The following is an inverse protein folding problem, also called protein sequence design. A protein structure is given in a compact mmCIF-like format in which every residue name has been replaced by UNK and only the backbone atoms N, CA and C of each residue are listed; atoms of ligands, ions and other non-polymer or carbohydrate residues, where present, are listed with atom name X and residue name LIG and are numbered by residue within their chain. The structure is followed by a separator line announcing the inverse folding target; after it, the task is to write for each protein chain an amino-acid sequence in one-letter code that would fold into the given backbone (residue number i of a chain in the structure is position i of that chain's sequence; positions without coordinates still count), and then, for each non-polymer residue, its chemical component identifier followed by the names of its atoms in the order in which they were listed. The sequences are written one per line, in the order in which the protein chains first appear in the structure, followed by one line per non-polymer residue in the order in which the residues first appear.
data_IF_030157544626
#
_entry.id   IF_030157544626
#
_cell.length_a   1.000
_cell.length_b   1.000
_cell.length_c   1.000
_cell.angle_alpha   90.00
_cell.angle_beta   90.00
_cell.angle_gamma   90.00
#
_symmetry.space_group_name_H-M   'P 1'
#
loop_
_entity.id
_entity.type
_entity.pdbx_description
1 polymer ?
#
# COMPACT_ATOMS: atom_id res chain seq x y z
N UNK A 1 44.63 60.01 27.88
CA UNK A 1 44.79 58.90 27.93
C UNK A 1 43.19 58.98 28.08
N UNK A 2 42.07 58.53 27.07
CA UNK A 2 41.02 58.70 26.99
C UNK A 2 40.60 57.20 26.89
N UNK A 3 39.57 56.25 27.64
CA UNK A 3 39.35 54.92 27.30
C UNK A 3 38.28 55.14 26.78
N UNK A 4 37.67 54.65 25.44
CA UNK A 4 37.08 54.09 25.00
C UNK A 4 36.30 53.04 25.20
N UNK A 5 35.38 53.20 26.23
CA UNK A 5 34.53 51.68 26.90
C UNK A 5 33.71 51.41 25.56
N UNK A 6 33.77 50.66 24.55
CA UNK A 6 32.74 49.90 23.68
C UNK A 6 32.06 49.00 24.43
N UNK A 7 30.51 49.32 24.38
CA UNK A 7 29.37 48.94 24.63
C UNK A 7 29.07 47.67 23.93
N UNK A 8 29.06 46.96 23.92
CA UNK A 8 28.60 45.54 22.84
C UNK A 8 27.01 45.09 23.27
N UNK A 9 26.08 46.13 22.90
CA UNK A 9 24.93 46.25 22.57
C UNK A 9 24.27 44.87 21.73
N UNK A 10 24.56 43.36 22.23
CA UNK A 10 24.05 42.35 21.64
C UNK A 10 22.36 42.24 21.36
N UNK A 11 21.84 42.87 20.36
CA UNK A 11 20.58 42.39 20.47
C UNK A 11 19.95 41.06 19.96
N UNK A 12 19.37 40.74 21.63
CA UNK A 12 18.97 39.51 21.59
C UNK A 12 18.01 39.45 20.43
N UNK A 13 17.98 38.84 19.74
CA UNK A 13 16.82 38.11 18.45
C UNK A 13 16.11 37.24 19.21
N UNK A 14 15.03 37.66 19.52
CA UNK A 14 13.96 37.31 20.00
C UNK A 14 12.96 35.47 19.45
N UNK A 15 13.24 34.67 20.07
CA UNK A 15 13.13 33.11 19.30
C UNK A 15 11.36 33.47 18.76
N UNK A 16 11.09 32.95 17.81
CA UNK A 16 9.69 32.91 17.35
C UNK A 16 9.21 31.98 17.92
N UNK A 17 7.79 32.57 18.29
CA UNK A 17 6.85 31.82 19.38
C UNK A 17 6.24 30.35 18.84
N UNK A 18 6.49 30.22 17.28
CA UNK A 18 6.19 28.75 16.83
C UNK A 18 6.82 27.96 17.24
N UNK A 19 8.48 28.02 17.88
CA UNK A 19 9.04 27.22 18.07
C UNK A 19 9.30 26.43 19.73
N UNK A 20 8.63 27.35 20.33
CA UNK A 20 8.13 27.35 21.77
C UNK A 20 6.74 26.09 21.81
N UNK A 21 5.63 26.48 21.04
CA UNK A 21 5.05 25.94 20.74
C UNK A 21 5.05 24.83 19.99
N UNK A 22 5.64 24.90 18.96
CA UNK A 22 5.70 23.34 18.84
C UNK A 22 6.52 22.16 20.12
N UNK A 23 7.87 22.57 20.16
CA UNK A 23 7.80 21.54 21.66
C UNK A 23 7.25 21.53 23.09
N UNK A 24 6.39 22.82 23.20
CA UNK A 24 5.27 22.38 24.27
C UNK A 24 4.06 21.63 23.77
N UNK A 25 3.90 21.42 22.26
CA UNK A 25 2.57 19.81 22.09
C UNK A 25 3.30 18.89 21.81
N UNK A 26 4.96 19.08 20.87
CA UNK A 26 5.76 17.37 21.18
C UNK A 26 5.90 16.88 22.59
N UNK A 27 5.88 17.63 23.93
CA UNK A 27 5.95 17.34 25.07
C UNK A 27 4.19 16.56 25.69
N UNK A 28 3.98 17.75 25.11
CA UNK A 28 2.36 17.03 25.37
C UNK A 28 1.32 16.06 24.81
N UNK A 29 2.23 15.60 23.37
CA UNK A 29 1.33 14.82 22.64
C UNK A 29 1.27 12.80 22.99
N UNK A 30 2.16 12.33 23.91
CA UNK A 30 2.27 11.11 24.46
C UNK A 30 2.37 10.08 23.40
N UNK A 31 1.35 9.05 23.55
CA UNK A 31 1.31 7.78 22.65
C UNK A 31 0.42 7.74 22.56
N UNK A 32 0.14 7.42 20.85
CA UNK A 32 -1.05 7.24 19.83
C UNK A 32 -1.25 6.23 19.82
N UNK A 33 -2.36 5.88 20.35
CA UNK A 33 -2.79 4.48 20.10
C UNK A 33 -3.20 3.63 18.51
N UNK A 34 -3.10 2.49 17.88
CA UNK A 34 -3.34 1.56 17.25
C UNK A 34 -4.84 1.26 16.60
N UNK A 35 -5.67 2.56 16.65
CA UNK A 35 -6.81 2.13 16.42
C UNK A 35 -7.79 1.64 14.95
N UNK A 36 -6.80 1.89 14.09
CA UNK A 36 -7.14 1.81 12.46
C UNK A 36 -7.03 0.16 12.57
N UNK A 37 -7.66 -0.21 11.45
CA UNK A 37 -7.91 -1.51 10.94
C UNK A 37 -7.78 -1.29 9.02
N UNK A 38 -6.30 -2.39 8.84
CA UNK A 38 -6.74 -1.95 7.43
C UNK A 38 -6.56 -3.57 7.30
N UNK A 39 -6.74 -3.99 6.04
CA UNK A 39 -7.24 -5.32 5.12
C UNK A 39 -5.55 -5.86 4.60
N UNK A 40 -5.22 -6.93 5.19
CA UNK A 40 -4.36 -7.44 4.28
C UNK A 40 -4.75 -8.75 3.78
N UNK A 41 -3.26 -9.35 2.30
CA UNK A 41 -3.68 -10.68 2.29
C UNK A 41 -3.41 -11.97 3.29
N UNK A 42 -2.94 -11.54 4.51
CA UNK A 42 -2.79 -12.57 5.69
C UNK A 42 -3.77 -12.46 6.75
N UNK A 43 -4.84 -11.36 6.21
CA UNK A 43 -5.67 -11.07 8.00
C UNK A 43 -5.84 -9.76 7.90
N UNK A 44 -5.66 -8.76 9.01
CA UNK A 44 -5.66 -7.79 9.19
C UNK A 44 -4.64 -7.11 9.91
N UNK A 45 -4.23 -5.84 9.61
CA UNK A 45 -3.28 -5.39 10.91
C UNK A 45 -3.77 -4.21 11.48
N UNK A 46 -2.99 -3.30 12.49
CA UNK A 46 -3.42 -2.27 12.90
C UNK A 46 -2.41 -1.08 12.36
N UNK A 47 -3.08 0.13 12.49
CA UNK A 47 -1.92 0.99 11.91
C UNK A 47 -2.97 2.36 12.93
N UNK A 48 -1.83 3.57 12.95
CA UNK A 48 -2.24 4.95 13.86
C UNK A 48 -3.45 5.30 12.65
N UNK A 49 -4.83 6.00 12.94
CA UNK A 49 -5.52 6.53 12.17
C UNK A 49 -5.00 8.09 12.14
N UNK A 50 -5.27 8.92 10.71
CA UNK A 50 -5.11 10.22 10.87
C UNK A 50 -5.81 10.95 11.58
N UNK A 51 -7.33 10.20 12.07
CA UNK A 51 -8.55 10.72 12.90
C UNK A 51 -7.88 10.71 14.46
N UNK A 52 -6.81 9.40 14.69
CA UNK A 52 -6.34 9.44 16.29
C UNK A 52 -5.32 10.18 16.43
N UNK A 53 -4.96 11.02 14.94
CA UNK A 53 -3.53 12.12 15.61
C UNK A 53 -4.44 13.40 15.84
N UNK A 54 -5.31 13.44 15.04
CA UNK A 54 -5.75 14.84 14.88
C UNK A 54 -6.35 14.79 16.35
N UNK A 55 -7.15 13.68 16.71
CA UNK A 55 -8.26 14.02 18.24
C UNK A 55 -7.02 14.43 18.91
N UNK A 56 -5.70 14.02 19.30
CA UNK A 56 -4.83 14.53 20.11
C UNK A 56 -4.41 15.50 19.76
N UNK A 57 -3.58 16.08 18.47
CA UNK A 57 -3.39 17.36 18.37
C UNK A 57 -3.49 18.60 18.33
N UNK A 58 -5.13 18.19 17.93
CA UNK A 58 -5.67 19.44 17.72
C UNK A 58 -6.42 20.33 19.07
N UNK A 59 -6.28 19.63 20.48
CA UNK A 59 -6.06 20.11 21.27
C UNK A 59 -5.53 21.21 21.77
N UNK A 60 -3.92 20.71 21.25
CA UNK A 60 -2.69 21.03 21.84
C UNK A 60 -2.44 22.20 20.83
N UNK A 61 -3.23 22.09 19.65
CA UNK A 61 -2.76 23.32 19.00
C UNK A 61 -3.35 24.43 19.16
N UNK A 62 -4.73 24.24 19.54
CA UNK A 62 -5.69 25.38 20.30
C UNK A 62 -5.35 25.56 21.69
N UNK A 63 -4.39 25.10 22.10
CA UNK A 63 -4.12 25.48 23.72
C UNK A 63 -2.63 26.09 23.43
N UNK A 64 -1.89 25.71 22.58
CA UNK A 64 -0.76 26.50 21.96
C UNK A 64 -0.79 27.78 20.76
N UNK A 65 -1.86 28.13 20.88
CA UNK A 65 -2.55 29.02 19.90
C UNK A 65 -1.64 28.92 18.60
N UNK A 66 -1.45 27.82 17.78
CA UNK A 66 -1.03 27.29 16.59
C UNK A 66 -2.30 27.32 15.57
N UNK A 67 -2.40 27.63 14.49
CA UNK A 67 -3.30 27.22 13.45
C UNK A 67 -2.49 26.28 11.90
N UNK A 68 -3.01 25.50 11.50
CA UNK A 68 -2.28 24.57 10.28
C UNK A 68 -3.00 25.07 9.39
N UNK A 69 -1.97 25.25 8.32
CA UNK A 69 -2.63 26.04 7.00
C UNK A 69 -1.83 24.70 5.91
N UNK A 70 -2.82 23.75 5.44
CA UNK A 70 -2.37 22.85 4.38
C UNK A 70 -2.12 23.28 2.57
N UNK A 71 -1.68 23.23 2.11
CA UNK A 71 -1.09 23.37 0.60
C UNK A 71 -0.86 22.38 0.26
N UNK A 72 -1.55 22.20 -1.02
CA UNK A 72 -1.04 21.38 -2.17
C UNK A 72 -0.18 21.95 -2.75
N UNK A 73 1.00 21.80 -2.91
CA UNK A 73 2.08 22.31 -3.96
C UNK A 73 2.08 21.43 -5.76
N UNK A 74 2.22 19.84 -5.29
CA UNK A 74 2.03 19.52 -6.58
C UNK A 74 1.03 18.07 -6.31
N UNK A 75 0.56 18.10 -7.55
CA UNK A 75 0.03 15.97 -7.48
C UNK A 75 0.28 15.86 -8.72
N UNK A 76 0.48 14.62 -8.76
CA UNK A 76 0.69 13.80 -10.17
C UNK A 76 -0.09 12.21 -10.41
N UNK A 77 -0.81 12.23 -11.33
CA UNK A 77 -1.72 10.44 -11.37
C UNK A 77 -0.49 9.78 -11.96
N UNK A 78 -0.22 8.60 -11.38
CA UNK A 78 0.63 7.47 -12.13
C UNK A 78 0.14 6.54 -11.93
N UNK A 79 0.46 5.58 -13.13
CA UNK A 79 -0.01 4.31 -12.83
C UNK A 79 1.38 3.35 -13.15
N UNK A 80 0.87 2.98 -12.10
CA UNK A 80 2.06 1.29 -11.37
C UNK A 80 1.74 0.79 -12.10
N UNK A 81 2.62 -0.55 -12.75
CA UNK A 81 2.32 -2.35 -12.96
C UNK A 81 2.37 -2.69 -11.53
N UNK A 82 1.15 -4.16 -11.24
CA UNK A 82 1.31 -4.67 -9.98
C UNK A 82 1.29 -5.98 -11.28
N UNK A 83 2.62 -6.55 -11.38
CA UNK A 83 2.65 -8.53 -12.04
C UNK A 83 1.90 -8.00 -13.45
N UNK A 84 1.83 -9.25 -14.32
CA UNK A 84 1.78 -9.69 -15.42
C UNK A 84 0.58 -9.10 -15.99
N UNK A 85 0.17 -7.94 -15.81
CA UNK A 85 -1.43 -7.52 -16.78
C UNK A 85 -2.51 -7.10 -15.54
N UNK A 86 -1.57 -5.87 -14.27
CA UNK A 86 -2.57 -5.82 -13.57
C UNK A 86 -1.79 -4.05 -13.25
N UNK A 87 -2.52 -3.32 -12.82
CA UNK A 87 -1.97 -1.72 -12.68
C UNK A 87 -2.77 -1.12 -11.57
N UNK A 88 -2.08 -0.03 -11.03
CA UNK A 88 -3.19 0.32 -10.04
C UNK A 88 -2.64 2.28 -10.52
N UNK A 89 -4.05 2.78 -10.51
CA UNK A 89 -3.69 4.08 -10.43
C UNK A 89 -3.07 4.45 -9.21
N UNK A 90 -1.89 5.59 -8.98
CA UNK A 90 -1.32 5.98 -8.15
C UNK A 90 -1.60 7.63 -8.14
N UNK A 91 -2.26 8.01 -7.49
CA UNK A 91 -2.07 10.25 -6.78
C UNK A 91 -0.81 10.26 -6.17
N UNK A 92 0.10 10.95 -6.40
CA UNK A 92 1.16 11.60 -5.82
C UNK A 92 0.80 12.68 -5.54
N UNK A 93 1.03 13.24 -4.58
CA UNK A 93 0.91 14.28 -3.73
C UNK A 93 1.75 15.13 -3.00
N UNK A 94 2.63 16.31 -3.16
CA UNK A 94 3.65 17.06 -2.31
C UNK A 94 2.68 18.12 -1.83
N UNK A 95 2.40 17.45 -0.44
CA UNK A 95 1.87 19.17 0.53
C UNK A 95 2.49 19.55 1.70
N UNK A 96 2.50 20.52 1.32
CA UNK A 96 3.35 21.71 2.37
C UNK A 96 2.36 22.38 3.45
N UNK A 97 2.86 21.63 4.86
CA UNK A 97 1.73 21.98 5.93
C UNK A 97 2.32 23.30 6.67
N UNK A 98 2.01 24.06 7.03
CA UNK A 98 2.77 25.44 7.62
C UNK A 98 1.64 25.36 8.85
N UNK A 99 2.54 25.30 9.74
CA UNK A 99 1.86 25.51 11.48
C UNK A 99 2.43 27.29 11.72
N UNK A 100 1.37 28.06 12.51
CA UNK A 100 1.33 29.31 12.47
C UNK A 100 0.89 29.43 13.70
N UNK A 101 1.87 30.69 14.69
CA UNK A 101 1.84 30.86 15.82
C UNK A 101 0.62 32.47 16.33
N UNK A 102 -0.27 32.04 16.28
CA UNK A 102 -1.44 33.34 16.59
C UNK A 102 -1.10 34.68 16.99
N UNK A 103 -0.03 34.02 18.25
CA UNK A 103 0.64 35.48 18.85
C UNK A 103 1.52 36.33 18.39
N UNK A 104 2.26 35.62 17.24
CA UNK A 104 3.23 36.75 16.61
C UNK A 104 3.74 36.67 15.35
N UNK A 105 2.51 35.52 14.28
CA UNK A 105 2.74 35.46 13.36
C UNK A 105 3.72 34.55 12.62
N UNK A 106 4.86 33.94 14.18
CA UNK A 106 5.67 33.11 13.23
C UNK A 106 5.34 31.67 12.49
N UNK A 107 5.84 31.43 11.86
CA UNK A 107 5.91 30.41 10.55
C UNK A 107 6.49 28.86 11.45
N UNK A 108 6.68 27.84 11.14
CA UNK A 108 6.82 26.50 10.74
C UNK A 108 6.50 25.80 9.55
N UNK A 109 7.60 25.47 8.57
CA UNK A 109 6.50 24.35 6.99
C UNK A 109 7.48 23.51 7.42
N UNK A 110 6.46 22.33 7.03
CA UNK A 110 7.15 21.13 6.57
C UNK A 110 6.20 20.34 5.35
N UNK A 111 7.09 19.60 4.41
CA UNK A 111 6.79 19.24 3.02
C UNK A 111 7.02 18.10 3.57
N UNK A 112 6.38 17.10 3.11
CA UNK A 112 5.67 15.62 2.42
C UNK A 112 5.03 15.55 1.32
N UNK A 113 5.56 14.53 0.74
CA UNK A 113 4.82 13.82 -0.26
C UNK A 113 4.13 11.89 0.29
N UNK A 114 3.48 12.07 -0.22
CA UNK A 114 2.32 10.76 -0.04
C UNK A 114 1.92 10.50 -1.41
N UNK A 115 1.98 8.95 -1.35
CA UNK A 115 0.62 8.42 -2.52
C UNK A 115 -0.54 7.91 -2.04
N UNK A 116 -1.74 8.08 -3.00
CA UNK A 116 -2.72 6.91 -2.78
C UNK A 116 -3.11 6.35 -4.12
N UNK A 117 -3.11 4.80 -3.68
CA UNK A 117 -3.76 3.64 -4.39
C UNK A 117 -4.95 3.73 -4.57
N UNK A 118 -5.65 4.20 -5.54
CA UNK A 118 -7.18 3.71 -5.73
C UNK A 118 -7.69 3.87 -7.59
N UNK A 119 -8.53 3.21 -7.41
CA UNK A 119 -8.74 2.54 -9.18
C UNK A 119 -9.84 3.95 -9.59
N UNK A 120 -10.99 4.31 -8.25
CA UNK A 120 -11.49 4.87 -8.55
C UNK A 120 -11.48 6.84 -8.66
N UNK A 121 -12.20 7.00 -7.44
CA UNK A 121 -12.12 8.60 -7.31
C UNK A 121 -11.48 9.33 -6.02
N UNK A 122 -11.29 8.19 -5.22
CA UNK A 122 -10.36 8.35 -3.58
C UNK A 122 -8.80 8.68 -3.64
N UNK A 123 -8.53 8.24 -4.52
CA UNK A 123 -6.59 8.38 -4.38
C UNK A 123 -6.34 9.77 -4.05
N UNK A 124 -6.51 10.93 -4.48
CA UNK A 124 -6.02 12.14 -4.21
C UNK A 124 -6.44 12.29 -2.71
N UNK A 125 -7.60 11.90 -2.22
CA UNK A 125 -8.03 12.15 -0.72
C UNK A 125 -7.11 11.36 -0.03
N UNK A 126 -6.88 10.10 -0.47
CA UNK A 126 -5.97 9.24 0.32
C UNK A 126 -4.47 9.80 0.45
N UNK A 127 -4.12 10.35 -0.52
CA UNK A 127 -2.56 10.90 -0.69
C UNK A 127 -2.56 11.82 0.05
N UNK A 128 -3.80 13.03 0.15
CA UNK A 128 -3.34 14.21 1.21
C UNK A 128 -3.80 13.76 2.65
N UNK A 129 -4.35 12.66 3.13
CA UNK A 129 -4.82 12.31 4.37
C UNK A 129 -3.27 11.56 5.04
N UNK A 130 -2.40 11.00 4.18
CA UNK A 130 -0.97 10.43 3.93
C UNK A 130 -0.35 11.38 3.99
N UNK A 131 -0.10 12.42 3.35
CA UNK A 131 0.65 13.00 3.69
C UNK A 131 0.36 14.34 4.53
N UNK A 132 -0.90 14.64 5.36
CA UNK A 132 -0.96 15.23 6.55
C UNK A 132 -0.89 14.19 7.52
N UNK A 133 -0.86 12.93 7.73
CA UNK A 133 -0.66 12.74 8.82
C UNK A 133 0.86 12.49 8.73
N UNK A 134 1.79 12.21 7.79
CA UNK A 134 3.25 11.86 8.12
C UNK A 134 3.58 13.34 8.42
N UNK A 135 3.55 14.84 8.11
CA UNK A 135 3.21 16.02 8.42
C UNK A 135 3.40 16.27 9.85
N UNK A 136 2.12 15.62 10.59
CA UNK A 136 2.20 15.30 12.06
C UNK A 136 2.65 14.85 12.92
N UNK A 137 2.96 13.47 12.23
CA UNK A 137 3.86 12.42 12.88
C UNK A 137 5.36 13.16 13.05
N UNK A 138 6.00 13.63 11.91
CA UNK A 138 7.35 14.46 11.94
C UNK A 138 7.30 15.25 12.27
N UNK A 139 6.78 16.77 12.65
CA UNK A 139 6.71 17.84 13.40
C UNK A 139 6.78 17.52 14.99
N UNK A 140 5.70 16.77 15.28
CA UNK A 140 5.60 16.40 16.74
C UNK A 140 6.29 15.41 16.99
N UNK A 141 6.68 14.51 16.82
CA UNK A 141 7.84 13.48 16.63
C UNK A 141 7.47 12.42 17.50
N UNK A 142 5.71 12.04 16.88
CA UNK A 142 5.10 11.11 17.20
C UNK A 142 5.57 10.03 17.20
N UNK A 143 5.70 8.88 17.72
CA UNK A 143 6.06 7.52 17.70
C UNK A 143 4.53 6.54 17.28
N UNK A 144 4.91 5.75 16.46
CA UNK A 144 3.53 5.44 16.05
C UNK A 144 3.88 3.85 16.28
N UNK A 145 4.96 3.37 16.90
CA UNK A 145 5.19 1.57 17.46
C UNK A 145 4.93 0.95 16.00
N UNK A 146 5.71 1.20 15.35
CA UNK A 146 5.60 0.37 14.05
C UNK A 146 7.10 0.41 14.10
N UNK A 147 7.36 -1.39 13.25
CA UNK A 147 8.82 -1.75 13.22
C UNK A 147 9.49 -0.53 12.90
N UNK A 148 10.88 -0.61 12.44
CA UNK A 148 11.70 0.45 11.56
C UNK A 148 11.58 -0.47 10.23
N UNK A 149 11.04 -0.30 9.06
CA UNK A 149 11.53 -0.75 7.83
C UNK A 149 12.30 -1.83 7.16
N UNK A 150 13.64 -0.73 8.14
CA UNK A 150 15.19 -1.40 7.94
C UNK A 150 14.96 -2.65 9.02
N UNK A 151 14.25 -2.71 9.77
CA UNK A 151 14.71 -4.37 10.86
C UNK A 151 13.39 -5.26 9.95
N UNK A 152 12.68 -5.18 8.86
CA UNK A 152 12.14 -5.62 8.43
C UNK A 152 13.20 -6.67 7.55
N UNK A 153 13.69 -7.65 7.65
CA UNK A 153 13.84 -8.17 6.51
C UNK A 153 13.30 -8.06 5.00
N UNK A 154 14.17 -7.28 4.47
CA UNK A 154 13.46 -7.11 3.35
C UNK A 154 13.67 -8.22 1.77
N UNK A 155 13.40 -9.26 2.50
CA UNK A 155 13.82 -10.82 1.54
C UNK A 155 13.64 -9.81 0.09
N UNK A 156 14.39 -10.44 -0.99
CA UNK A 156 14.64 -9.83 -2.12
C UNK A 156 13.58 -10.16 -2.91
N UNK A 157 12.81 -9.94 -3.38
CA UNK A 157 11.36 -10.23 -4.24
C UNK A 157 11.94 -11.07 -5.27
N UNK A 158 12.03 -12.59 -4.67
CA UNK A 158 11.79 -13.01 -6.00
C UNK A 158 10.93 -12.94 -6.92
N UNK A 159 11.61 -13.15 -8.38
CA UNK A 159 10.73 -12.67 -9.36
C UNK A 159 9.09 -13.56 -9.33
N UNK A 160 8.06 -13.00 -9.22
CA UNK A 160 7.23 -13.40 -8.80
C UNK A 160 6.49 -14.63 -9.70
N UNK A 161 7.02 -16.13 -8.58
CA UNK A 161 6.35 -17.06 -8.72
C UNK A 161 4.97 -17.04 -8.71
N UNK A 162 3.64 -17.25 -9.57
CA UNK A 162 2.61 -17.43 -9.59
C UNK A 162 1.44 -17.40 -8.45
N UNK A 163 1.62 -17.15 -7.68
CA UNK A 163 0.89 -17.55 -6.10
C UNK A 163 -0.03 -17.64 -6.52
N UNK A 164 -0.21 -19.37 -6.41
CA UNK A 164 -1.75 -19.84 -6.40
C UNK A 164 -2.28 -19.67 -5.34
N UNK A 165 -3.58 -19.25 -5.51
CA UNK A 165 -4.45 -19.03 -4.80
C UNK A 165 -4.72 -20.14 -3.55
N UNK A 166 -5.00 -19.89 -2.07
CA UNK A 166 -5.11 -20.19 -0.90
C UNK A 166 -6.34 -21.83 -1.55
N UNK A 167 -7.43 -21.53 -2.59
CA UNK A 167 -8.16 -22.21 -3.04
C UNK A 167 -7.36 -23.38 -3.84
N UNK A 168 -6.48 -23.18 -4.61
CA UNK A 168 -5.77 -24.47 -5.20
C UNK A 168 -5.18 -24.98 -4.70
N UNK A 169 -4.47 -24.74 -3.39
CA UNK A 169 -3.74 -24.75 -2.68
C UNK A 169 -4.01 -26.28 -1.65
N UNK A 170 -5.67 -25.87 -1.42
CA UNK A 170 -6.85 -27.19 -0.94
C UNK A 170 -6.68 -28.60 -1.54
N UNK A 171 -7.11 -27.59 -3.04
CA UNK A 171 -7.28 -28.96 -3.65
C UNK A 171 -6.31 -29.67 -4.75
N UNK A 172 -5.28 -29.08 -4.67
CA UNK A 172 -3.77 -29.63 -4.61
C UNK A 172 -3.38 -30.93 -3.33
N UNK A 173 -3.67 -30.86 -2.62
CA UNK A 173 -3.63 -31.72 -1.04
C UNK A 173 -4.63 -33.02 -1.24
N UNK A 174 -5.73 -32.91 -1.36
CA UNK A 174 -6.49 -33.63 -1.88
C UNK A 174 -6.32 -35.19 -3.02
N UNK A 175 -5.60 -34.82 -4.02
CA UNK A 175 -5.21 -35.68 -5.07
C UNK A 175 -4.09 -35.86 -6.20
N UNK A 176 -3.12 -36.51 -5.98
CA UNK A 176 -2.07 -36.65 -6.89
C UNK A 176 -1.74 -35.62 -7.70
N UNK A 177 -0.08 -35.70 -7.98
CA UNK A 177 0.46 -35.65 -8.50
C UNK A 177 0.43 -35.47 -10.32
N UNK A 178 -0.43 -36.72 -10.70
CA UNK A 178 -1.00 -37.18 -11.49
C UNK A 178 -2.02 -36.12 -12.61
N UNK A 179 -2.70 -35.75 -11.92
CA UNK A 179 -4.07 -34.29 -12.65
C UNK A 179 -3.22 -33.06 -12.85
N UNK A 180 -2.41 -32.47 -12.12
CA UNK A 180 -1.55 -31.38 -12.51
C UNK A 180 -0.55 -31.48 -13.82
N UNK A 181 0.02 -32.54 -14.01
CA UNK A 181 1.17 -32.77 -14.56
C UNK A 181 0.47 -33.31 -15.87
N UNK A 182 -0.64 -33.55 -16.35
CA UNK A 182 -1.79 -33.69 -17.58
C UNK A 182 -2.34 -32.72 -17.90
N UNK A 183 -2.86 -31.68 -17.20
CA UNK A 183 -3.12 -30.65 -17.49
C UNK A 183 -2.59 -29.73 -17.97
N UNK A 184 -1.01 -29.22 -17.68
CA UNK A 184 0.29 -29.11 -18.26
C UNK A 184 0.69 -29.61 -19.33
N UNK A 185 0.56 -30.60 -19.39
CA UNK A 185 0.89 -31.63 -21.00
C UNK A 185 -0.47 -31.31 -22.09
N UNK A 186 -1.68 -30.95 -21.62
CA UNK A 186 -2.54 -30.37 -22.43
C UNK A 186 -2.49 -29.56 -22.88
N UNK A 187 -2.00 -28.11 -21.83
CA UNK A 187 -2.13 -26.87 -22.63
C UNK A 187 -0.47 -26.77 -23.18
N UNK A 188 0.46 -27.71 -22.93
CA UNK A 188 1.93 -27.45 -23.87
C UNK A 188 1.30 -28.24 -25.35
N UNK A 189 0.17 -29.39 -25.24
CA UNK A 189 -0.12 -30.09 -26.60
C UNK A 189 -0.55 -28.53 -27.58
N UNK A 190 -1.76 -28.33 -26.68
CA UNK A 190 -2.48 -27.08 -27.39
C UNK A 190 -1.95 -25.90 -28.06
N UNK A 191 -1.03 -25.45 -27.39
CA UNK A 191 -0.16 -24.61 -27.62
C UNK A 191 0.99 -24.69 -28.91
N UNK A 192 2.08 -26.27 -28.94
CA UNK A 192 2.07 -26.18 -30.09
C UNK A 192 1.48 -27.10 -31.51
N UNK A 193 0.15 -27.26 -31.23
CA UNK A 193 -0.67 -27.87 -31.86
C UNK A 193 -1.67 -26.87 -32.67
N UNK A 194 -1.53 -25.34 -32.44
CA UNK A 194 -2.51 -24.49 -32.54
C UNK A 194 -4.02 -24.58 -32.56
N UNK A 195 -4.07 -25.89 -31.47
CA UNK A 195 -5.47 -25.49 -31.39
C UNK A 195 -6.06 -24.78 -30.36
N UNK A 196 -7.38 -23.99 -30.32
CA UNK A 196 -7.96 -23.31 -29.23
C UNK A 196 -8.08 -24.35 -27.94
N UNK A 197 -8.12 -23.67 -26.67
CA UNK A 197 -8.41 -23.82 -25.52
C UNK A 197 -9.84 -24.60 -25.33
N UNK A 198 -10.70 -23.98 -26.25
CA UNK A 198 -11.87 -24.01 -26.41
C UNK A 198 -12.30 -25.32 -26.74
N UNK A 199 -11.33 -26.02 -27.20
CA UNK A 199 -11.27 -27.56 -27.93
C UNK A 199 -11.56 -28.62 -26.61
N UNK A 200 -10.01 -28.14 -26.25
CA UNK A 200 -9.96 -29.38 -24.83
C UNK A 200 -11.37 -29.09 -24.07
N UNK A 201 -12.07 -27.99 -23.79
CA UNK A 201 -13.20 -28.12 -22.82
C UNK A 201 -14.25 -28.77 -23.67
N UNK A 202 -14.49 -28.61 -24.83
CA UNK A 202 -15.50 -29.54 -25.15
C UNK A 202 -15.42 -30.88 -25.28
N UNK A 203 -14.53 -31.32 -25.66
CA UNK A 203 -13.69 -33.13 -25.26
C UNK A 203 -13.83 -33.10 -23.72
N UNK A 204 -13.40 -32.16 -23.01
CA UNK A 204 -13.82 -32.90 -21.19
C UNK A 204 -14.78 -32.56 -21.06
N UNK A 205 -16.18 -31.73 -21.35
CA UNK A 205 -17.08 -31.62 -21.14
C UNK A 205 -17.98 -33.15 -20.94
N UNK A 206 -17.60 -33.23 -22.61
CA UNK A 206 -18.16 -34.50 -23.08
C UNK A 206 -17.59 -35.85 -22.44
N UNK A 207 -16.65 -35.99 -21.94
CA UNK A 207 -15.73 -37.17 -21.46
C UNK A 207 -16.61 -37.25 -20.04
N UNK A 208 -16.27 -36.10 -19.72
CA UNK A 208 -16.75 -35.86 -17.91
C UNK A 208 -18.73 -36.07 -17.84
N UNK A 209 -19.44 -36.32 -19.20
CA UNK A 209 -20.62 -36.25 -18.78
C UNK A 209 -20.99 -34.98 -18.60
N UNK A 210 -20.91 -34.09 -19.13
CA UNK A 210 -21.14 -32.74 -18.99
C UNK A 210 -20.53 -31.73 -17.98
N UNK A 211 -20.01 -32.13 -16.59
CA UNK A 211 -19.43 -31.54 -16.16
C UNK A 211 -18.63 -30.10 -16.06
N UNK A 212 -18.97 -28.95 -15.45
CA UNK A 212 -18.06 -27.59 -15.25
C UNK A 212 -16.46 -28.03 -15.56
N UNK A 213 -15.47 -27.30 -16.07
CA UNK A 213 -14.05 -27.55 -16.40
C UNK A 213 -13.60 -27.58 -14.86
N UNK A 214 -14.10 -26.56 -13.86
CA UNK A 214 -13.47 -26.67 -12.70
C UNK A 214 -13.49 -28.19 -11.84
N UNK A 215 -14.65 -28.98 -12.65
CA UNK A 215 -14.63 -30.62 -11.90
C UNK A 215 -13.99 -31.62 -12.78
N UNK A 216 -14.08 -31.76 -13.60
CA UNK A 216 -12.74 -32.45 -14.83
C UNK A 216 -12.16 -32.21 -15.03
N UNK A 217 -11.39 -30.90 -14.72
CA UNK A 217 -9.92 -30.71 -14.47
C UNK A 217 -8.95 -31.35 -13.31
N UNK A 218 -9.74 -31.27 -12.39
CA UNK A 218 -9.23 -31.95 -11.47
C UNK A 218 -9.39 -33.41 -11.20
N UNK A 219 -9.77 -34.33 -12.15
CA UNK A 219 -10.08 -35.54 -12.31
C UNK A 219 -8.75 -35.96 -13.38
N UNK A 220 -7.95 -36.49 -13.01
CA UNK A 220 -6.67 -37.03 -13.52
C UNK A 220 -6.97 -38.25 -14.61
N UNK A 221 -8.20 -39.29 -14.65
CA UNK A 221 -8.79 -40.47 -15.38
C UNK A 221 -9.33 -39.46 -16.61
N UNK A 222 -10.14 -38.57 -16.19
CA UNK A 222 -10.61 -37.43 -17.26
C UNK A 222 -9.59 -36.43 -18.23
N UNK A 223 -8.48 -36.40 -17.41
CA UNK A 223 -7.51 -35.27 -18.15
C UNK A 223 -6.75 -36.69 -18.84
N UNK A 224 -6.35 -37.88 -18.38
CA UNK A 224 -5.76 -38.35 -19.43
C UNK A 224 -6.79 -38.84 -20.66
N UNK A 225 -7.70 -38.88 -20.33
CA UNK A 225 -8.97 -39.34 -21.52
C UNK A 225 -8.59 -37.89 -22.80
N UNK A 226 -9.07 -37.05 -22.30
CA UNK A 226 -8.57 -35.54 -23.17
C UNK A 226 -7.58 -35.52 -24.00
N UNK A 227 -6.60 -35.76 -22.91
CA UNK A 227 -4.98 -36.08 -23.72
C UNK A 227 -5.39 -36.75 -25.35
N UNK A 228 -5.59 -37.88 -24.63
CA UNK A 228 -5.68 -38.79 -26.10
C UNK A 228 -6.28 -38.42 -26.58
N UNK A 229 -7.25 -38.21 -26.79
CA UNK A 229 -8.95 -37.62 -28.08
C UNK A 229 -7.96 -36.46 -28.37
N UNK A 230 -7.23 -35.29 -27.80
CA UNK A 230 -6.34 -33.93 -28.46
C UNK A 230 -5.36 -34.72 -28.99
N UNK A 231 -4.53 -35.95 -28.65
CA UNK A 231 -3.49 -36.24 -29.93
C UNK A 231 -3.61 -37.13 -31.05
N UNK A 232 -4.82 -37.72 -30.84
CA UNK A 232 -5.78 -38.96 -31.87
C UNK A 232 -6.08 -37.89 -32.85
N UNK A 233 -6.28 -37.05 -33.24
CA UNK A 233 -7.02 -35.56 -33.72
C UNK A 233 -8.11 -35.90 -33.79
N UNK A 234 -9.09 -36.30 -32.64
CA UNK A 234 -11.00 -37.08 -33.54
C UNK A 234 -11.59 -35.76 -32.51
N UNK A 235 -10.82 -34.62 -33.29
CA UNK A 235 -12.05 -33.30 -33.08
C UNK A 235 -12.59 -32.70 -34.45
N UNK A 236 -13.13 -32.84 -35.08
CA UNK A 236 -13.74 -32.54 -36.42
C UNK A 236 -14.76 -31.48 -35.51
#
# INVERSE_FOLDING_TARGET
MTETTATKGGTKVAVPKIYSAIAAIQAGVGTIPKNGIGPSSQGSYKFVANDDILAVISKLLVEHKVIVRPRIIDHQLVTREIGANRSVALTVVTLETTYISTEDGSEFSVLTTAEGADNGDKGGRKAVTQAQKIANLLTFSIATGEPDPDALDVQPVAPAQATQSPAAKKIAAAKGGDAASLANEIKAFLGSSGQAGSVANAVGSRISGGKPSSEWMADATVLAEVLKELKAGAVE
#
